data_IF_982680286886
#
_entry.id   IF_982680286886
#
_cell.length_a   1.000
_cell.length_b   1.000
_cell.length_c   1.000
_cell.angle_alpha   90.00
_cell.angle_beta   90.00
_cell.angle_gamma   90.00
#
_symmetry.space_group_name_H-M   'P 1'
#
loop_
_entity.id
_entity.type
_entity.pdbx_description
1 polymer ?
#
# COMPACT_ATOMS: atom_id res chain seq x y z
N UNK A 1 12.40 21.83 3.03
CA UNK A 1 11.26 21.42 3.35
C UNK A 1 11.04 20.50 1.96
N UNK A 2 10.34 19.62 1.87
CA UNK A 2 9.52 18.84 0.71
C UNK A 2 8.40 19.24 0.39
N UNK A 3 7.95 19.45 -0.69
CA UNK A 3 6.15 19.91 -1.28
C UNK A 3 6.05 19.13 -1.35
N UNK A 4 5.03 18.90 -1.45
CA UNK A 4 3.73 17.76 -1.87
C UNK A 4 2.70 18.56 -2.76
N UNK A 5 2.52 17.51 -3.94
CA UNK A 5 1.54 18.26 -5.15
C UNK A 5 0.28 17.02 -5.11
N UNK A 6 -0.64 17.28 -5.92
CA UNK A 6 -1.93 16.25 -5.90
C UNK A 6 -2.10 15.67 -7.08
N UNK A 7 -1.36 14.72 -7.19
CA UNK A 7 -1.02 14.09 -8.05
C UNK A 7 -2.24 13.01 -8.54
N UNK A 8 -2.71 12.84 -10.10
CA UNK A 8 -3.71 11.63 -10.21
C UNK A 8 -2.83 10.76 -10.82
N UNK A 9 -3.07 9.21 -9.81
CA UNK A 9 -2.36 7.97 -10.85
C UNK A 9 -2.35 7.64 -12.11
N UNK A 10 -1.79 7.46 -12.61
CA UNK A 10 -1.87 6.32 -13.62
C UNK A 10 -3.03 5.19 -14.07
N UNK A 11 -3.38 5.72 -15.13
CA UNK A 11 -4.80 4.30 -15.26
C UNK A 11 -5.88 4.22 -13.75
N UNK A 12 -5.59 5.55 -13.03
CA UNK A 12 -7.03 5.54 -12.15
C UNK A 12 -7.80 6.62 -11.94
N UNK A 13 -8.93 6.74 -11.22
CA UNK A 13 -9.30 8.13 -10.94
C UNK A 13 -8.85 8.74 -9.57
N UNK A 14 -7.61 7.92 -8.71
CA UNK A 14 -7.17 8.08 -8.01
C UNK A 14 -6.40 9.58 -7.68
N UNK A 15 -6.59 10.07 -6.92
CA UNK A 15 -5.62 11.47 -6.79
C UNK A 15 -4.66 11.08 -4.97
N UNK A 16 -3.72 11.76 -4.91
CA UNK A 16 -3.11 11.72 -3.70
C UNK A 16 -1.98 12.91 -3.87
N UNK A 17 -1.64 13.31 -2.49
CA UNK A 17 -0.64 14.17 -2.10
C UNK A 17 0.34 13.50 -2.56
N UNK A 18 1.35 13.38 -2.96
CA UNK A 18 2.65 12.92 -3.10
C UNK A 18 3.75 14.16 -3.66
N UNK A 19 4.72 13.59 -2.99
CA UNK A 19 6.31 14.34 -3.44
C UNK A 19 6.34 14.90 -4.75
N UNK A 20 6.39 16.25 -5.03
CA UNK A 20 6.21 17.23 -6.19
C UNK A 20 7.71 16.39 -6.67
N UNK A 21 7.50 16.39 -8.13
CA UNK A 21 8.61 15.71 -8.50
C UNK A 21 9.93 17.09 -9.44
N UNK A 22 9.40 17.87 -9.11
CA UNK A 22 10.68 19.15 -9.07
C UNK A 22 11.07 19.04 -7.46
N UNK A 23 11.02 18.83 -6.30
CA UNK A 23 11.76 18.60 -5.63
C UNK A 23 12.41 17.61 -5.55
N UNK A 24 12.21 16.53 -6.51
CA UNK A 24 13.12 14.92 -5.61
C UNK A 24 14.53 15.78 -6.77
N UNK A 25 15.41 16.65 -7.46
CA UNK A 25 16.15 16.95 -8.08
C UNK A 25 17.06 17.52 -7.38
N UNK A 26 16.63 18.10 -6.51
CA UNK A 26 17.39 19.38 -5.73
C UNK A 26 18.07 19.06 -4.82
N UNK A 27 19.23 19.04 -4.63
CA UNK A 27 20.35 18.38 -3.10
C UNK A 27 20.03 19.02 -2.31
N UNK A 28 19.92 17.50 -1.56
CA UNK A 28 19.53 17.87 0.30
C UNK A 28 21.05 18.38 0.82
N UNK A 29 21.11 18.74 2.29
CA UNK A 29 21.32 18.70 3.27
C UNK A 29 21.71 17.68 3.88
N UNK A 30 23.06 17.57 4.40
CA UNK A 30 23.93 16.98 5.46
C UNK A 30 22.60 16.35 6.43
N UNK A 31 21.79 17.23 6.96
CA UNK A 31 20.79 17.26 8.18
C UNK A 31 19.56 16.24 7.24
N UNK A 32 19.24 17.41 6.18
CA UNK A 32 18.24 16.23 5.57
C UNK A 32 18.00 15.08 5.15
N UNK A 33 19.28 14.72 4.56
CA UNK A 33 20.09 13.36 4.26
C UNK A 33 19.48 12.15 5.32
N UNK A 34 20.23 12.81 6.55
CA UNK A 34 20.78 12.28 8.09
C UNK A 34 18.68 11.31 8.32
N UNK A 35 18.29 12.60 8.44
CA UNK A 35 16.52 12.50 8.98
C UNK A 35 16.08 11.53 7.78
N UNK A 36 16.32 11.71 6.73
CA UNK A 36 15.46 10.70 5.69
C UNK A 36 15.88 9.44 5.68
N UNK A 37 17.58 9.38 5.77
CA UNK A 37 17.84 7.83 6.05
C UNK A 37 17.19 6.98 7.08
N UNK A 38 16.99 8.04 8.54
CA UNK A 38 16.74 7.43 9.81
C UNK A 38 15.00 7.30 9.61
N UNK A 39 14.50 8.18 9.33
CA UNK A 39 12.91 8.02 8.47
C UNK A 39 12.32 8.66 7.59
N UNK A 40 12.38 7.35 6.64
CA UNK A 40 12.10 7.46 5.10
C UNK A 40 10.94 8.00 4.96
N UNK A 41 10.43 8.45 3.96
CA UNK A 41 9.21 8.85 4.14
C UNK A 41 8.76 8.54 3.12
N UNK A 42 7.88 6.62 3.32
CA UNK A 42 7.55 6.11 2.25
C UNK A 42 5.86 6.84 1.89
N UNK A 43 5.54 7.30 2.87
CA UNK A 43 3.98 7.71 2.54
C UNK A 43 4.21 8.40 1.66
N UNK A 44 4.89 9.00 1.07
CA UNK A 44 5.08 10.24 0.64
C UNK A 44 5.28 9.91 -1.33
N UNK A 45 5.04 8.56 -1.26
CA UNK A 45 5.43 8.48 -3.17
C UNK A 45 4.16 7.07 -2.77
N UNK A 46 3.61 6.88 -4.15
CA UNK A 46 2.82 5.53 -4.12
C UNK A 46 3.39 4.62 -5.20
N UNK A 47 4.06 3.31 -4.11
CA UNK A 47 4.95 2.86 -4.74
C UNK A 47 4.10 1.75 -5.98
N UNK A 48 4.66 0.89 -6.48
CA UNK A 48 4.39 0.24 -7.67
C UNK A 48 3.58 -0.70 -7.02
N UNK A 49 3.19 -1.40 -6.10
CA UNK A 49 2.62 -2.88 -6.04
C UNK A 49 1.22 -2.36 -5.60
N UNK A 50 1.12 -0.65 -4.62
CA UNK A 50 -0.11 -0.16 -4.35
C UNK A 50 -1.14 0.30 -5.46
N UNK A 51 0.22 0.86 -6.53
CA UNK A 51 -0.73 1.20 -7.65
C UNK A 51 -1.23 0.12 -8.52
N UNK A 52 -0.55 -1.28 -8.22
CA UNK A 52 -1.00 -2.50 -8.82
C UNK A 52 -2.20 -2.70 -8.54
N UNK A 53 -2.49 -2.67 -6.78
CA UNK A 53 -3.52 -3.33 -6.14
C UNK A 53 -5.20 -2.69 -6.48
N UNK A 54 -4.49 -0.59 -6.65
CA UNK A 54 -5.52 0.39 -7.01
C UNK A 54 -6.04 -0.05 -8.25
N UNK A 55 -5.51 -0.43 -9.09
CA UNK A 55 -5.94 -0.90 -10.90
C UNK A 55 -6.47 -2.26 -10.64
N UNK A 56 -6.04 -3.12 -10.37
CA UNK A 56 -6.89 -4.38 -9.85
C UNK A 56 -8.33 -4.72 -9.08
N UNK A 57 -8.15 -3.73 -8.12
CA UNK A 57 -8.90 -3.89 -7.20
C UNK A 57 -10.59 -3.01 -8.15
N UNK A 58 -10.22 -1.62 -8.89
CA UNK A 58 -11.15 -1.13 -9.38
C UNK A 58 -11.71 -2.23 -10.71
N UNK A 59 -10.49 -2.67 -11.51
CA UNK A 59 -11.30 -3.89 -12.46
C UNK A 59 -12.10 -5.15 -11.78
N UNK A 60 -12.00 -5.77 -10.33
CA UNK A 60 -12.13 -6.75 -9.61
C UNK A 60 -12.89 -6.29 -8.84
N UNK A 61 -14.10 -5.70 -8.40
CA UNK A 61 -14.55 -4.88 -6.68
C UNK A 61 -15.10 -6.10 -6.08
N UNK A 62 -15.11 -7.02 -6.78
CA UNK A 62 -15.71 -8.50 -6.19
C UNK A 62 -14.81 -8.66 -5.20
N UNK A 63 -13.90 -8.72 -4.95
CA UNK A 63 -12.77 -8.95 -3.82
C UNK A 63 -12.71 -8.14 -2.42
N UNK A 64 -13.38 -7.19 -3.01
CA UNK A 64 -13.64 -5.77 -2.04
C UNK A 64 -14.96 -5.56 -1.40
N UNK A 65 -15.86 -5.62 -2.26
CA UNK A 65 -17.39 -5.68 -2.00
C UNK A 65 -18.47 -5.69 -1.20
N UNK A 66 -18.66 -4.91 -0.15
CA UNK A 66 -19.15 -5.63 0.93
C UNK A 66 -18.43 -6.60 1.93
N UNK A 67 -17.02 -5.73 1.88
CA UNK A 67 -15.71 -6.87 3.05
C UNK A 67 -15.42 -5.42 3.69
N UNK A 68 -15.09 -6.23 5.27
CA UNK A 68 -14.21 -5.11 5.78
C UNK A 68 -13.22 -5.61 5.62
N UNK A 69 -12.47 -4.61 5.51
CA UNK A 69 -10.73 -4.88 4.42
C UNK A 69 -9.52 -3.77 5.58
N UNK A 70 -8.65 -4.44 5.94
CA UNK A 70 -7.51 -3.65 6.40
C UNK A 70 -6.33 -3.79 5.34
N UNK A 71 -6.05 -2.62 5.20
CA UNK A 71 -4.53 -2.27 4.46
C UNK A 71 -3.65 -2.13 5.46
N UNK A 72 -2.55 -2.96 5.16
CA UNK A 72 -1.20 -3.17 6.37
C UNK A 72 -0.37 -2.81 5.39
N UNK A 73 0.12 -1.58 6.29
CA UNK A 73 1.48 -0.84 5.58
C UNK A 73 0.94 0.44 4.39
N UNK A 74 -0.27 1.15 4.97
CA UNK A 74 -0.87 1.73 3.88
C UNK A 74 0.01 2.88 3.44
N UNK A 75 1.11 3.35 3.90
CA UNK A 75 1.76 4.11 3.15
C UNK A 75 0.85 5.57 3.35
N UNK A 76 0.98 6.15 1.70
CA UNK A 76 -0.04 6.99 1.08
C UNK A 76 -1.30 6.65 1.23
N UNK A 77 -1.99 5.40 1.84
CA UNK A 77 -3.31 4.94 1.53
C UNK A 77 -4.22 4.83 0.51
N UNK A 78 -3.38 4.39 -0.68
CA UNK A 78 -3.89 4.00 -1.97
C UNK A 78 -4.99 3.01 -1.96
N UNK A 79 -4.08 1.95 -1.64
CA UNK A 79 -4.53 0.60 -1.88
C UNK A 79 -5.99 0.90 -0.92
N UNK A 80 -6.40 1.47 0.37
CA UNK A 80 -7.04 1.76 0.96
C UNK A 80 -8.29 2.16 0.49
N UNK A 81 -7.91 2.96 -0.16
CA UNK A 81 -8.83 4.20 -1.18
C UNK A 81 -9.05 3.38 -2.28
N UNK A 82 -8.71 2.63 -2.99
CA UNK A 82 -8.98 1.86 -3.70
C UNK A 82 -10.10 0.90 -3.69
N UNK A 83 -10.15 0.39 -2.22
CA UNK A 83 -10.79 -0.61 -2.01
C UNK A 83 -12.27 -0.07 -1.22
N UNK A 84 -11.92 0.96 -0.87
CA UNK A 84 -13.45 2.10 -0.52
C UNK A 84 -14.36 2.34 -1.39
N UNK A 85 -13.29 2.66 -2.93
CA UNK A 85 -14.42 3.63 -3.98
C UNK A 85 -14.82 2.37 -4.76
N UNK A 86 -14.01 0.92 -4.75
CA UNK A 86 -14.64 -0.62 -4.82
C UNK A 86 -15.90 -0.56 -4.17
N UNK A 87 -16.11 -0.24 -3.10
CA UNK A 87 -17.24 -0.55 -2.15
C UNK A 87 -16.91 -1.73 -1.59
N UNK A 88 -16.19 -1.19 -0.77
CA UNK A 88 -15.70 -2.01 0.71
C UNK A 88 -16.74 -1.65 1.69
N UNK A 89 -17.18 -2.15 2.61
CA UNK A 89 -17.86 -1.94 3.39
C UNK A 89 -17.68 -0.93 4.76
N UNK A 90 -16.25 -1.34 4.78
CA UNK A 90 -15.28 -0.98 5.84
C UNK A 90 -13.67 -0.83 5.55
N UNK A 91 -13.30 0.01 5.82
CA UNK A 91 -11.62 0.00 5.49
C UNK A 91 -10.93 0.66 6.10
N UNK A 92 -10.03 0.08 6.83
CA UNK A 92 -9.64 0.49 7.98
C UNK A 92 -7.34 0.57 7.34
N UNK A 93 -7.28 1.98 7.29
CA UNK A 93 -6.19 1.91 6.92
C UNK A 93 -4.74 1.62 7.87
N UNK A 94 -4.09 1.03 8.61
CA UNK A 94 -3.23 0.54 9.43
C UNK A 94 -1.66 0.65 9.17
N UNK A 95 -0.62 1.86 9.51
CA UNK A 95 0.70 1.92 9.79
C UNK A 95 1.35 2.36 10.56
N UNK A 96 2.56 1.99 11.27
CA UNK A 96 3.12 2.15 12.29
C UNK A 96 3.10 3.57 12.38
N UNK A 97 3.44 4.42 11.10
CA UNK A 97 4.25 5.53 10.70
C UNK A 97 3.19 6.61 10.79
N UNK A 98 3.26 7.70 12.04
CA UNK A 98 2.12 8.43 12.49
C UNK A 98 1.79 9.65 10.92
N UNK A 99 2.72 10.14 10.40
CA UNK A 99 2.84 10.60 9.39
C UNK A 99 1.97 9.78 8.27
N UNK A 100 2.58 8.46 7.83
CA UNK A 100 1.86 7.73 7.15
C UNK A 100 -0.16 7.92 7.29
N UNK A 101 -0.57 7.38 8.55
CA UNK A 101 -1.68 7.65 8.96
C UNK A 101 -2.73 9.24 8.21
N UNK A 102 -1.88 10.34 8.88
CA UNK A 102 -1.76 11.76 8.32
C UNK A 102 -2.07 11.88 6.97
N UNK A 103 -1.02 11.28 6.08
CA UNK A 103 -1.15 10.89 4.56
C UNK A 103 -2.68 10.22 4.10
N UNK A 104 -2.62 9.31 4.78
CA UNK A 104 -3.44 8.29 4.52
C UNK A 104 -5.39 9.29 5.09
N UNK A 105 -5.41 10.27 5.91
CA UNK A 105 -6.34 11.15 5.71
C UNK A 105 -6.36 12.26 5.23
N UNK A 106 -5.38 12.47 4.86
CA UNK A 106 -5.29 13.75 3.28
C UNK A 106 -5.83 13.07 1.89
N UNK A 107 -5.21 12.29 2.04
CA UNK A 107 -5.59 11.45 0.53
C UNK A 107 -7.04 11.10 0.64
N UNK A 108 -7.55 10.00 1.53
CA UNK A 108 -9.11 10.01 1.49
C UNK A 108 -9.82 11.09 1.50
N UNK A 109 -10.21 11.52 2.26
CA UNK A 109 -10.53 13.70 2.04
C UNK A 109 -10.09 13.96 0.50
N UNK A 110 -9.18 13.58 0.03
CA UNK A 110 -8.75 14.01 -1.97
C UNK A 110 -9.83 13.43 -2.48
N UNK A 111 -10.48 12.28 -2.06
CA UNK A 111 -10.84 11.34 -3.16
C UNK A 111 -12.39 10.91 -2.87
N UNK A 112 -12.65 12.07 -1.75
CA UNK A 112 -14.14 11.61 -0.87
C UNK A 112 -14.57 10.12 -0.31
N UNK A 113 -13.46 9.64 0.23
CA UNK A 113 -13.84 7.92 1.20
C UNK A 113 -13.51 8.26 2.60
N UNK A 114 -14.20 7.31 2.64
CA UNK A 114 -14.25 7.37 4.45
C UNK A 114 -13.74 6.10 4.49
N UNK A 115 -12.34 6.65 5.74
CA UNK A 115 -11.77 5.44 6.06
C UNK A 115 -11.38 5.30 7.58
N UNK A 116 -11.18 3.85 8.22
CA UNK A 116 -11.21 4.27 9.93
C UNK A 116 -9.32 4.02 9.93
N UNK A 117 -8.91 4.44 10.67
CA UNK A 117 -7.66 4.42 10.60
C UNK A 117 -6.92 3.51 12.30
N UNK A 118 -5.48 2.90 12.13
CA UNK A 118 -4.93 2.25 13.35
C UNK A 118 -3.75 2.80 13.25
N UNK A 119 -2.78 2.46 13.90
CA UNK A 119 -1.00 2.56 14.22
C UNK A 119 -0.79 1.12 14.50
N UNK A 120 -1.35 0.28 15.41
CA UNK A 120 -1.12 -1.05 15.66
C UNK A 120 -2.03 -2.09 15.39
N UNK A 121 -1.25 -3.01 14.61
CA UNK A 121 -1.81 -4.07 13.51
C UNK A 121 -2.15 -5.46 14.70
N UNK A 122 -1.45 -5.34 15.66
CA UNK A 122 -1.64 -6.27 16.62
C UNK A 122 -2.42 -6.31 17.46
N UNK A 123 -3.18 -4.97 17.88
CA UNK A 123 -4.24 -4.23 18.36
C UNK A 123 -5.57 -4.51 17.65
N UNK A 124 -5.30 -5.02 16.59
CA UNK A 124 -6.67 -4.75 15.78
C UNK A 124 -7.24 -6.43 16.03
N UNK A 125 -8.55 -6.73 16.23
CA UNK A 125 -9.35 -7.79 16.34
C UNK A 125 -9.70 -8.68 14.71
N UNK A 126 -9.55 -9.87 15.24
CA UNK A 126 -9.82 -10.66 14.11
C UNK A 126 -11.46 -10.84 13.53
N UNK A 127 -11.35 -9.62 12.73
CA UNK A 127 -12.14 -9.26 12.44
C UNK A 127 -12.48 -8.96 11.05
N UNK A 128 -11.53 -9.16 10.12
CA UNK A 128 -11.44 -8.50 8.69
C UNK A 128 -11.50 -9.74 7.96
N UNK A 129 -12.27 -9.19 6.62
CA UNK A 129 -12.62 -10.33 5.57
C UNK A 129 -11.59 -9.98 4.61
N UNK A 130 -10.66 -9.33 4.73
CA UNK A 130 -9.88 -9.27 3.81
C UNK A 130 -8.51 -8.04 4.44
N UNK A 131 -7.50 -8.95 4.17
CA UNK A 131 -5.90 -7.86 4.19
C UNK A 131 -5.08 -7.71 3.46
N UNK A 132 -5.65 -6.40 2.73
CA UNK A 132 -4.27 -6.15 1.86
C UNK A 132 -2.92 -5.67 2.23
N UNK A 133 -1.94 -5.95 1.19
CA UNK A 133 -0.55 -5.55 1.72
C UNK A 133 0.22 -5.21 0.14
N UNK A 134 0.97 -3.78 0.48
CA UNK A 134 1.68 -3.58 -0.42
C UNK A 134 3.20 -3.37 -0.21
N UNK A 135 4.11 -4.14 -0.87
CA UNK A 135 5.68 -3.27 -0.53
C UNK A 135 5.85 -3.67 0.47
N UNK A 136 4.97 -4.58 1.33
CA UNK A 136 6.04 -4.80 2.86
C UNK A 136 6.89 -5.66 3.07
N UNK A 137 6.74 -6.52 1.78
CA UNK A 137 8.15 -7.80 2.12
C UNK A 137 9.44 -7.89 1.67
N UNK A 138 9.27 -6.22 1.56
CA UNK A 138 11.15 -5.73 1.24
C UNK A 138 12.04 -6.27 2.37
N UNK A 139 11.54 -6.03 3.28
CA UNK A 139 12.78 -7.10 4.56
C UNK A 139 12.43 -8.51 4.51
N UNK A 140 13.19 -9.44 4.78
CA UNK A 140 12.69 -10.76 4.68
C UNK A 140 12.50 -11.34 6.04
N UNK A 141 12.43 -10.11 7.05
CA UNK A 141 12.23 -10.50 8.71
C UNK A 141 10.61 -9.97 8.76
N UNK A 142 10.13 -8.98 7.55
CA UNK A 142 8.83 -9.34 7.24
C UNK A 142 7.71 -10.59 6.74
N UNK A 143 8.80 -11.41 6.45
CA UNK A 143 8.11 -13.38 5.94
C UNK A 143 6.99 -13.49 6.86
N UNK A 144 7.15 -13.75 8.36
CA UNK A 144 6.27 -14.06 9.22
C UNK A 144 4.92 -13.37 9.07
N UNK A 145 5.19 -11.99 8.95
CA UNK A 145 3.56 -11.20 8.94
C UNK A 145 2.57 -12.41 7.97
N UNK A 146 2.79 -13.12 6.78
CA UNK A 146 2.17 -13.73 6.11
C UNK A 146 1.23 -14.45 6.59
N UNK A 147 1.74 -15.62 8.29
CA UNK A 147 1.00 -16.46 8.78
C UNK A 147 -0.16 -15.13 9.93
N UNK A 148 0.78 -14.31 10.09
CA UNK A 148 -0.25 -13.01 11.18
C UNK A 148 -1.45 -12.70 10.15
N UNK A 149 -1.50 -12.17 8.75
CA UNK A 149 -2.16 -11.66 8.13
C UNK A 149 -3.51 -12.76 7.77
N UNK A 150 -3.67 -14.46 8.25
CA UNK A 150 -4.18 -15.41 8.17
C UNK A 150 -5.06 -15.06 9.46
N UNK A 151 -4.00 -15.23 10.14
CA UNK A 151 -4.52 -15.13 11.87
C UNK A 151 -5.45 -14.22 11.89
N UNK A 152 -5.58 -12.78 11.40
CA UNK A 152 -6.56 -11.82 11.85
C UNK A 152 -7.43 -11.54 10.29
N UNK A 153 -7.32 -11.92 9.31
CA UNK A 153 -8.30 -11.79 7.52
C UNK A 153 -8.60 -13.17 7.66
N UNK A 154 -9.50 -13.36 7.13
CA UNK A 154 -10.01 -14.76 6.48
C UNK A 154 -9.38 -14.58 4.52
N UNK A 155 -8.89 -13.98 4.28
CA UNK A 155 -7.96 -13.48 3.11
C UNK A 155 -6.97 -12.61 3.66
N UNK A 156 -5.99 -12.58 2.58
CA UNK A 156 -5.15 -11.85 2.49
C UNK A 156 -4.55 -12.04 0.83
N UNK A 157 -4.74 -10.73 0.54
CA UNK A 157 -4.51 -10.03 -1.00
C UNK A 157 -2.55 -9.47 -0.93
N UNK A 158 -1.45 -9.68 -1.43
CA UNK A 158 -0.57 -9.57 -1.40
C UNK A 158 0.08 -8.91 -2.94
N UNK A 159 0.55 -8.03 -2.55
CA UNK A 159 1.22 -7.21 -3.79
C UNK A 159 2.56 -7.05 -3.66
N UNK A 160 3.85 -7.42 -4.23
CA UNK A 160 5.04 -7.51 -4.14
C UNK A 160 5.88 -7.38 -5.49
N UNK A 161 6.81 -6.50 -5.25
CA UNK A 161 7.52 -6.01 -6.18
C UNK A 161 8.76 -6.50 -5.98
N UNK A 162 9.49 -6.66 -4.65
CA UNK A 162 10.68 -6.90 -4.12
C UNK A 162 11.17 -8.10 -3.76
N UNK A 163 10.16 -8.94 -3.17
CA UNK A 163 10.14 -10.36 -2.97
C UNK A 163 9.04 -11.32 -3.62
N UNK A 164 10.11 -11.59 -5.25
CA UNK A 164 8.92 -12.14 -6.23
C UNK A 164 8.77 -13.68 -6.23
N UNK A 165 9.48 -14.07 -5.50
CA UNK A 165 9.06 -15.95 -5.38
C UNK A 165 9.45 -16.18 -4.15
N UNK A 166 8.44 -15.56 -3.09
CA UNK A 166 8.11 -15.99 -1.91
C UNK A 166 7.51 -17.50 -1.66
N UNK A 167 8.16 -18.48 -1.19
CA UNK A 167 7.15 -19.57 -0.86
C UNK A 167 6.23 -20.16 0.69
N UNK A 168 5.23 -20.17 0.36
CA UNK A 168 4.10 -20.50 1.30
C UNK A 168 2.95 -21.06 1.09
N UNK A 169 2.69 -22.23 1.82
CA UNK A 169 2.10 -23.46 1.80
C UNK A 169 0.40 -22.50 1.14
N UNK A 170 0.01 -21.82 2.21
CA UNK A 170 -1.27 -21.41 1.77
C UNK A 170 -1.42 -19.94 0.69
N UNK A 171 -0.07 -19.33 0.05
CA UNK A 171 -0.10 -18.06 -1.02
C UNK A 171 -0.27 -18.86 -2.45
N UNK A 172 -1.38 -18.12 -2.69
CA UNK A 172 -1.14 -18.67 -4.47
C UNK A 172 -0.87 -17.59 -5.43
N UNK A 173 -0.27 -17.45 -6.50
CA UNK A 173 0.40 -16.37 -7.18
C UNK A 173 -1.05 -16.54 -8.39
N UNK A 174 -1.51 -15.46 -8.14
CA UNK A 174 -2.32 -14.93 -9.34
C UNK A 174 -1.95 -14.43 -10.40
N UNK A 175 -0.90 -14.02 -10.14
CA UNK A 175 -0.32 -13.15 -11.36
C UNK A 175 1.07 -12.42 -11.57
N UNK A 176 1.71 -12.04 -12.38
CA UNK A 176 2.92 -10.89 -12.11
C UNK A 176 1.86 -9.15 -13.49
N UNK A 177 2.48 -8.52 -12.86
CA UNK A 177 1.19 -7.08 -13.13
C UNK A 177 2.46 -5.79 -13.10
N UNK A 178 2.43 -5.16 -14.06
CA UNK A 178 3.35 -4.20 -14.01
C UNK A 178 2.96 -2.77 -13.94
N UNK A 179 3.78 -2.29 -13.01
CA UNK A 179 3.91 -0.86 -12.65
C UNK A 179 4.71 0.00 -12.14
N UNK A 180 5.04 0.86 -12.12
CA UNK A 180 5.71 1.77 -11.73
C UNK A 180 5.64 2.75 -9.97
N UNK A 181 7.05 3.25 -9.35
CA UNK A 181 6.20 3.74 -8.29
C UNK A 181 6.31 5.35 -8.95
N UNK A 182 4.99 6.22 -8.38
CA UNK A 182 4.40 7.21 -8.90
C UNK A 182 4.81 8.67 -7.26
N UNK A 183 5.68 9.63 -7.84
CA UNK A 183 6.35 10.16 -9.04
C UNK A 183 7.48 8.80 -9.71
N UNK A 184 7.64 8.81 -10.67
CA UNK A 184 8.88 7.56 -11.57
C UNK A 184 10.46 8.11 -10.31
N UNK A 185 10.37 6.97 -10.02
CA UNK A 185 12.05 7.40 -9.51
C UNK A 185 13.23 6.75 -9.82
N UNK A 186 12.89 6.46 -11.21
CA UNK A 186 13.74 5.60 -12.19
C UNK A 186 14.77 4.27 -11.65
N UNK A 187 13.23 3.57 -11.07
CA UNK A 187 14.06 2.67 -10.53
C UNK A 187 13.98 1.34 -11.57
N UNK A 188 15.10 0.05 -11.04
CA UNK A 188 15.37 -0.85 -11.79
C UNK A 188 14.00 -1.56 -12.53
N UNK A 189 14.17 -1.64 -14.07
CA UNK A 189 13.05 -2.37 -14.08
C UNK A 189 12.85 -3.62 -13.74
N UNK A 190 13.08 -4.38 -12.92
CA UNK A 190 12.81 -5.62 -12.04
C UNK A 190 11.99 -4.96 -10.90
N UNK A 191 12.06 -3.80 -10.63
CA UNK A 191 10.87 -3.43 -9.17
C UNK A 191 9.55 -3.01 -9.68
N UNK A 192 9.42 -3.00 -11.41
CA UNK A 192 8.17 -2.65 -12.05
C UNK A 192 7.09 -4.23 -12.20
N UNK A 193 7.79 -5.24 -12.01
CA UNK A 193 6.74 -6.08 -11.92
C UNK A 193 6.63 -6.78 -10.43
N UNK A 194 5.10 -6.33 -10.42
CA UNK A 194 4.38 -6.54 -9.34
C UNK A 194 4.17 -8.49 -9.15
N UNK A 195 4.45 -8.97 -8.27
CA UNK A 195 3.73 -10.20 -7.85
C UNK A 195 2.13 -10.27 -7.39
N UNK A 196 1.15 -10.62 -7.40
CA UNK A 196 -0.13 -10.85 -6.97
C UNK A 196 -0.38 -12.12 -6.17
N UNK A 197 -0.48 -12.12 -4.41
CA UNK A 197 -0.62 -13.83 -4.06
C UNK A 197 -1.73 -13.49 -3.28
N UNK A 198 -2.66 -14.65 -3.05
CA UNK A 198 -3.99 -14.30 -2.33
C UNK A 198 -3.45 -15.74 -1.72
N UNK A 199 -3.96 -15.94 -0.52
CA UNK A 199 -4.43 -16.73 0.63
C UNK A 199 -5.91 -16.47 1.27
N UNK A 200 -6.49 -17.76 1.70
CA UNK A 200 -7.81 -18.14 2.65
C UNK A 200 -7.74 -18.98 3.40
N UNK A 201 -7.50 -18.45 4.50
CA UNK A 201 -7.44 -19.07 6.06
C UNK A 201 -8.50 -20.56 5.54
N UNK A 202 -8.22 -21.50 6.37
CA UNK A 202 -8.72 -22.68 5.76
C UNK A 202 -9.30 -23.01 7.26
#
# INVERSE_FOLDING_TARGET
>A
DAQLSAETLPGTAIRLWLIDADNMDRAFSPEETRRILEEPPYWCFCWASGLVLARWLAENPQWVRGKRVLDFGAGSGVAAIAAAKAGALEVVACDLDPLAIEACRANAALNDVQLSYSTDFFAEADRFDLIIVADVLYDRANLPLLDQFLSRGREALVADSRVRDFQHPLYQRLGILEACTWPDLAEPAEFRHVSLYHAQRT
#
